data_IF_235649923923
#
_entry.id   IF_235649923923
#
_cell.length_a   1.000
_cell.length_b   1.000
_cell.length_c   1.000
_cell.angle_alpha   90.00
_cell.angle_beta   90.00
_cell.angle_gamma   90.00
#
_symmetry.space_group_name_H-M   'P 1'
#
loop_
_entity.id
_entity.type
_entity.pdbx_description
1 polymer ?
#
# COMPACT_ATOMS: atom_id res chain seq x y z
N UNK A 1 19.16 -9.24 -2.84
CA UNK A 1 17.59 -9.76 -2.54
C UNK A 1 16.71 -8.86 -2.79
N UNK A 2 15.37 -8.71 -3.25
CA UNK A 2 14.18 -8.05 -2.79
C UNK A 2 13.44 -8.15 -1.84
N UNK A 3 13.17 -7.18 -1.25
CA UNK A 3 12.06 -7.19 -0.36
C UNK A 3 10.38 -6.28 -1.11
N UNK A 4 9.95 -7.45 -1.31
CA UNK A 4 8.61 -6.90 -2.09
C UNK A 4 7.53 -6.43 -0.75
N UNK A 5 7.69 -6.25 0.73
CA UNK A 5 6.59 -5.29 1.28
C UNK A 5 7.61 -5.17 2.12
N UNK A 6 7.58 -3.37 2.11
CA UNK A 6 7.93 -2.63 2.77
C UNK A 6 6.67 -1.44 2.79
N UNK A 7 6.81 -0.65 4.44
CA UNK A 7 6.45 0.61 4.50
C UNK A 7 6.92 1.73 5.08
N UNK A 8 7.05 2.90 4.20
CA UNK A 8 7.58 4.02 4.43
C UNK A 8 7.01 5.23 4.57
N UNK A 9 6.47 6.65 5.02
CA UNK A 9 5.44 7.35 5.16
C UNK A 9 5.99 8.65 4.84
N UNK A 10 5.59 9.76 3.93
CA UNK A 10 6.42 11.27 4.02
C UNK A 10 6.67 11.21 5.54
N UNK A 11 8.15 12.06 5.48
CA UNK A 11 8.98 12.33 6.99
C UNK A 11 7.84 13.09 7.98
N UNK A 12 7.14 13.73 7.37
CA UNK A 12 5.96 14.72 7.89
C UNK A 12 5.20 14.15 8.59
N UNK A 13 4.78 12.99 8.08
CA UNK A 13 3.96 11.75 9.31
C UNK A 13 3.94 10.80 9.74
N UNK A 14 5.69 10.43 9.43
CA UNK A 14 6.34 8.80 10.23
C UNK A 14 6.02 9.05 11.12
N UNK A 15 6.34 9.90 12.42
CA UNK A 15 6.05 9.70 13.67
C UNK A 15 4.36 9.65 14.20
N UNK A 16 3.77 10.33 13.35
CA UNK A 16 2.27 9.84 13.59
C UNK A 16 1.74 8.86 13.68
N UNK A 17 2.03 8.34 12.26
CA UNK A 17 1.68 6.98 11.44
C UNK A 17 1.84 5.80 12.29
N UNK A 18 3.67 5.95 13.04
CA UNK A 18 3.94 4.93 13.80
C UNK A 18 3.41 4.90 15.36
N UNK A 19 2.83 6.23 15.77
CA UNK A 19 2.52 6.48 16.69
C UNK A 19 1.14 5.86 17.41
N UNK A 20 0.33 5.88 16.33
CA UNK A 20 -1.07 5.04 15.88
C UNK A 20 -0.85 3.76 15.75
N UNK A 21 0.09 3.29 14.82
CA UNK A 21 -0.15 1.80 14.31
C UNK A 21 0.92 1.09 15.55
N UNK A 22 1.76 1.25 16.50
CA UNK A 22 2.17 0.65 17.61
C UNK A 22 1.11 0.80 18.77
N UNK A 23 0.12 1.57 18.86
CA UNK A 23 -0.37 1.75 20.03
C UNK A 23 -1.95 1.21 19.57
N UNK A 24 -2.09 0.49 18.33
CA UNK A 24 -3.11 -0.17 17.98
C UNK A 24 -2.14 -1.80 17.70
N UNK A 25 -1.78 -2.10 17.22
CA UNK A 25 -0.64 -3.21 17.35
C UNK A 25 0.01 -3.75 18.78
N UNK A 26 -0.04 -2.72 19.35
CA UNK A 26 0.76 -3.21 20.69
C UNK A 26 2.54 -3.31 20.17
N UNK A 27 2.61 -3.32 19.12
CA UNK A 27 4.48 -3.39 18.69
C UNK A 27 5.04 -2.15 18.72
N UNK A 28 6.01 -2.19 19.31
CA UNK A 28 6.88 -1.04 19.09
C UNK A 28 7.51 -1.01 17.84
N UNK A 29 7.94 -0.22 17.28
CA UNK A 29 8.52 0.32 16.00
C UNK A 29 10.04 0.14 15.43
N UNK A 30 10.47 -0.31 15.25
CA UNK A 30 12.34 -0.43 15.16
C UNK A 30 13.47 0.26 14.33
N UNK A 31 11.58 0.92 12.96
CA UNK A 31 12.36 1.95 12.52
C UNK A 31 11.96 3.34 12.35
N UNK A 32 12.03 4.19 11.80
CA UNK A 32 11.40 5.76 12.20
C UNK A 32 10.48 6.05 11.18
N UNK A 33 10.16 5.00 10.21
CA UNK A 33 9.02 5.01 9.30
C UNK A 33 9.79 5.47 8.01
N UNK A 34 10.23 6.39 7.58
CA UNK A 34 11.02 7.31 7.01
C UNK A 34 11.55 6.42 5.64
N UNK A 35 11.67 7.12 4.59
CA UNK A 35 12.63 6.73 3.19
C UNK A 35 13.45 6.37 3.81
N UNK A 36 14.79 7.53 4.24
CA UNK A 36 16.00 7.34 4.51
C UNK A 36 16.05 6.59 5.87
N UNK A 37 15.20 5.90 7.08
CA UNK A 37 15.57 5.10 7.63
C UNK A 37 15.50 3.77 7.16
N UNK A 38 14.39 4.04 6.12
CA UNK A 38 14.54 2.15 5.01
C UNK A 38 15.53 2.33 4.50
N UNK A 39 16.42 3.18 3.51
CA UNK A 39 16.86 3.12 3.03
C UNK A 39 18.26 2.30 4.04
N UNK A 40 18.95 2.74 4.93
CA UNK A 40 19.55 2.63 6.28
C UNK A 40 19.30 1.15 6.69
N UNK A 41 18.22 0.64 6.57
CA UNK A 41 17.67 -0.45 7.00
C UNK A 41 18.02 -1.76 6.00
N UNK A 42 17.90 -1.27 4.31
CA UNK A 42 18.06 -2.24 3.79
C UNK A 42 19.83 -2.29 3.29
N UNK A 43 20.44 -1.03 3.49
CA UNK A 43 21.94 -1.65 3.56
C UNK A 43 22.25 -2.77 4.65
N UNK A 44 21.81 -2.26 5.50
CA UNK A 44 22.55 -3.01 6.73
C UNK A 44 21.60 -4.40 6.71
N UNK A 45 20.90 -4.92 5.93
CA UNK A 45 20.39 -6.23 5.59
C UNK A 45 20.85 -6.14 4.53
N UNK A 46 21.47 -5.71 3.82
CA UNK A 46 21.93 -6.29 2.03
C UNK A 46 20.76 -6.37 1.20
N UNK A 47 19.91 -5.77 1.63
CA UNK A 47 19.06 -5.61 0.31
C UNK A 47 18.96 -4.42 -0.51
N UNK A 48 18.83 -5.17 -1.71
CA UNK A 48 19.40 -4.83 -3.15
C UNK A 48 18.34 -3.49 -3.64
N UNK A 49 16.68 -4.07 -3.43
CA UNK A 49 15.86 -3.40 -3.78
C UNK A 49 14.92 -3.85 -3.00
N UNK A 50 14.07 -2.71 -2.34
CA UNK A 50 12.58 -2.75 -1.75
C UNK A 50 11.29 -2.29 -2.58
N UNK A 51 10.27 -2.95 -2.13
CA UNK A 51 9.31 -2.34 -3.10
C UNK A 51 8.38 -1.78 -1.83
N UNK A 52 7.58 -0.49 -1.95
CA UNK A 52 6.79 0.70 -1.29
C UNK A 52 4.92 -0.02 -1.45
N UNK A 53 4.86 -0.53 -0.08
CA UNK A 53 3.42 -0.67 -0.72
C UNK A 53 2.48 0.70 0.41
N UNK A 54 2.45 1.34 -0.05
CA UNK A 54 1.49 2.44 0.53
C UNK A 54 0.06 2.58 0.42
N UNK A 55 -0.67 2.76 1.14
CA UNK A 55 -2.43 3.05 1.36
C UNK A 55 -3.31 4.04 1.82
N UNK A 56 -3.43 4.33 0.95
CA UNK A 56 -4.73 5.48 0.83
C UNK A 56 -5.94 4.92 1.94
N UNK A 57 -6.06 5.60 2.81
CA UNK A 57 -7.19 4.53 4.01
C UNK A 57 -8.29 5.84 3.61
N UNK A 58 -8.49 6.37 2.92
CA UNK A 58 -9.51 7.34 2.12
C UNK A 58 -9.88 7.72 1.17
N UNK A 59 -10.83 7.95 0.06
CA UNK A 59 -10.75 8.29 -1.16
C UNK A 59 -9.90 9.44 -1.72
N UNK A 60 -10.08 10.36 -0.39
CA UNK A 60 -9.33 11.90 -1.24
C UNK A 60 -7.69 11.86 -1.04
N UNK A 61 -7.39 10.76 -0.14
CA UNK A 61 -6.26 10.35 -0.37
C UNK A 61 -5.51 9.92 -1.19
N UNK A 62 -5.97 9.08 -2.27
CA UNK A 62 -5.39 8.41 -3.65
C UNK A 62 -4.23 9.15 -4.11
N UNK A 63 -4.98 10.19 -4.49
CA UNK A 63 -4.09 10.73 -5.57
C UNK A 63 -2.48 11.31 -4.74
N UNK A 64 -2.56 12.35 -3.77
CA UNK A 64 -1.67 12.75 -2.96
C UNK A 64 -0.27 11.65 -2.37
N UNK A 65 -0.87 9.99 -2.07
CA UNK A 65 -0.41 9.31 -2.22
C UNK A 65 0.57 8.32 -3.36
N UNK A 66 -0.04 8.33 -4.23
CA UNK A 66 0.73 7.95 -5.37
C UNK A 66 1.49 9.34 -5.83
N UNK A 67 1.25 10.42 -6.17
CA UNK A 67 2.42 11.49 -6.03
C UNK A 67 3.41 11.40 -5.29
N UNK A 68 3.47 10.80 -3.68
CA UNK A 68 4.33 10.82 -3.38
C UNK A 68 5.17 9.48 -3.32
N UNK A 69 4.32 8.45 -3.82
CA UNK A 69 4.98 6.98 -4.18
C UNK A 69 5.59 6.94 -5.40
N UNK A 70 5.45 7.90 -6.29
CA UNK A 70 6.31 8.08 -7.43
C UNK A 70 7.31 9.03 -7.41
N UNK A 71 7.24 9.62 -6.68
CA UNK A 71 8.09 10.36 -6.27
C UNK A 71 9.36 10.05 -5.55
N UNK A 72 9.58 8.83 -4.66
CA UNK A 72 10.21 8.28 -4.04
C UNK A 72 11.21 7.11 -4.58
N UNK A 73 10.53 6.71 -6.13
CA UNK A 73 10.82 5.66 -6.90
C UNK A 73 12.08 6.32 -7.14
N UNK A 74 13.44 4.95 -6.71
CA UNK A 74 14.60 5.40 -7.10
C UNK A 74 14.97 3.65 -7.38
N UNK A 75 16.80 3.70 -8.10
CA UNK A 75 16.81 2.28 -8.71
C UNK A 75 16.80 1.13 -7.80
N UNK A 76 17.31 1.46 -6.24
CA UNK A 76 17.00 0.72 -4.97
C UNK A 76 15.59 0.78 -4.86
N UNK A 77 14.85 1.44 -4.43
CA UNK A 77 13.33 1.53 -4.13
C UNK A 77 12.35 1.78 -5.23
N UNK A 78 11.20 0.65 -5.25
CA UNK A 78 10.33 1.00 -6.36
C UNK A 78 8.81 0.87 -5.46
N UNK A 79 7.82 1.99 -5.95
CA UNK A 79 6.86 1.57 -5.13
C UNK A 79 5.42 1.36 -6.08
N UNK A 80 4.53 0.50 -5.12
CA UNK A 80 3.10 0.60 -5.76
C UNK A 80 2.29 1.61 -5.30
N UNK A 81 0.86 2.04 -6.48
CA UNK A 81 0.29 2.95 -6.24
C UNK A 81 -0.42 2.17 -5.44
N UNK A 82 -1.82 3.34 -4.57
CA UNK A 82 -2.89 2.69 -3.92
C UNK A 82 -4.21 3.28 -4.91
N UNK A 83 -5.46 2.65 -4.57
CA UNK A 83 -6.54 2.65 -5.48
C UNK A 83 -7.47 2.86 -4.27
N UNK A 84 -8.14 3.79 -3.70
CA UNK A 84 -9.43 3.02 -2.82
C UNK A 84 -10.92 3.35 -3.25
N UNK A 85 -11.56 1.73 -3.06
CA UNK A 85 -12.51 1.23 -4.36
C UNK A 85 -14.02 2.64 -4.35
N UNK A 86 -14.10 3.54 -2.94
CA UNK A 86 -15.15 4.21 -2.75
C UNK A 86 -14.08 5.59 -3.61
N UNK A 87 -13.19 5.79 -4.47
CA UNK A 87 -12.98 6.77 -5.02
C UNK A 87 -14.06 6.68 -6.25
N UNK A 88 -14.46 8.04 -6.91
CA UNK A 88 -15.35 7.87 -7.98
C UNK A 88 -14.82 8.10 -9.26
N UNK A 89 -13.36 8.64 -9.47
CA UNK A 89 -12.56 8.63 -10.41
C UNK A 89 -11.41 7.61 -10.47
N UNK A 90 -11.64 6.64 -9.88
CA UNK A 90 -10.50 5.76 -9.84
C UNK A 90 -10.45 4.82 -11.16
N UNK A 91 -11.24 4.92 -12.12
CA UNK A 91 -10.91 4.61 -13.36
C UNK A 91 -9.28 5.33 -14.37
N UNK A 92 -9.42 6.99 -13.74
CA UNK A 92 -9.20 8.06 -14.47
C UNK A 92 -7.06 7.76 -13.73
N UNK A 93 -7.52 7.40 -12.10
CA UNK A 93 -6.43 7.08 -11.46
C UNK A 93 -5.73 5.82 -11.34
N UNK A 94 -6.70 4.99 -11.88
CA UNK A 94 -5.60 3.25 -12.62
C UNK A 94 -4.60 3.44 -13.67
N UNK A 95 -5.41 4.40 -14.51
CA UNK A 95 -4.41 5.10 -15.87
C UNK A 95 -3.74 5.94 -15.39
N UNK A 96 -3.84 6.88 -14.61
CA UNK A 96 -2.23 7.36 -14.13
C UNK A 96 -1.33 7.25 -13.28
N UNK A 97 -1.45 5.96 -12.40
CA UNK A 97 -0.46 4.90 -11.59
C UNK A 97 -0.02 4.24 -12.38
N UNK A 98 -0.58 3.62 -13.51
CA UNK A 98 0.64 3.09 -14.73
C UNK A 98 1.18 4.52 -15.58
N UNK A 99 0.63 5.58 -15.89
CA UNK A 99 1.52 6.52 -16.26
C UNK A 99 2.92 7.31 -15.12
N UNK A 100 2.48 7.10 -14.13
CA UNK A 100 3.17 7.76 -12.93
C UNK A 100 4.84 6.07 -13.00
N UNK A 101 4.89 5.78 -13.55
CA UNK A 101 5.70 4.40 -13.67
C UNK A 101 5.82 3.16 -12.13
N UNK A 102 4.37 3.38 -11.43
CA UNK A 102 4.12 2.74 -10.31
C UNK A 102 4.01 1.12 -10.62
N UNK A 103 4.49 0.33 -10.26
CA UNK A 103 4.23 -1.38 -10.13
C UNK A 103 3.06 -1.71 -10.53
N UNK A 104 2.68 -1.48 -9.54
CA UNK A 104 0.83 -2.26 -9.47
C UNK A 104 0.30 -1.04 -8.49
N UNK A 105 -1.04 -1.76 -7.78
CA UNK A 105 -1.87 -1.41 -6.71
C UNK A 105 -1.84 -1.63 -5.76
N UNK A 106 -1.66 -1.17 -4.43
CA UNK A 106 -1.66 -2.37 -3.40
C UNK A 106 -3.60 -1.96 -2.33
N UNK A 107 -3.80 -3.13 -2.25
CA UNK A 107 -4.94 -3.02 -1.55
C UNK A 107 -5.13 -3.56 -0.22
N UNK A 108 -5.86 -3.00 0.60
CA UNK A 108 -5.70 -3.33 2.79
C UNK A 108 -6.94 -3.14 2.59
N UNK A 109 -7.95 -4.28 2.41
CA UNK A 109 -9.50 -3.93 2.48
C UNK A 109 -10.14 -3.54 3.86
N UNK A 110 -9.39 -4.08 5.05
CA UNK A 110 -9.52 -4.29 6.63
C UNK A 110 -9.76 -2.46 6.77
N UNK A 111 -8.46 -1.76 5.96
CA UNK A 111 -8.12 -0.07 6.26
C UNK A 111 -8.71 0.14 5.04
N UNK A 112 -9.66 -0.35 4.70
CA UNK A 112 -10.45 0.74 3.37
C UNK A 112 -12.13 0.29 3.17
N UNK A 113 -12.34 -0.59 4.29
CA UNK A 113 -13.55 -1.13 4.47
C UNK A 113 -14.80 -1.12 3.03
N UNK A 114 -14.37 -2.76 2.85
CA UNK A 114 -15.13 -3.18 1.52
C UNK A 114 -13.94 -4.97 1.62
N UNK A 115 -15.20 -5.89 1.44
CA UNK A 115 -14.55 -6.96 1.36
C UNK A 115 -13.77 -7.35 -0.50
N UNK A 116 -12.75 -8.56 -0.14
CA UNK A 116 -11.72 -8.75 -1.15
C UNK A 116 -12.77 -9.29 -2.68
N UNK A 117 -13.90 -9.56 -2.29
CA UNK A 117 -14.62 -10.41 -2.96
C UNK A 117 -15.97 -9.66 -3.99
N UNK A 118 -16.00 -8.55 -2.92
CA UNK A 118 -17.47 -7.74 -3.19
C UNK A 118 -17.44 -7.77 -4.84
N UNK A 119 -18.68 -7.85 -5.09
CA UNK A 119 -19.11 -7.50 -6.69
C UNK A 119 -18.52 -5.69 -7.27
N UNK A 120 -18.38 -4.88 -6.60
CA UNK A 120 -17.99 -3.52 -6.45
C UNK A 120 -17.15 -3.37 -7.08
N UNK A 121 -16.20 -4.14 -6.74
CA UNK A 121 -14.78 -3.81 -6.67
C UNK A 121 -13.82 -4.49 -7.77
N UNK A 122 -14.69 -5.83 -8.52
CA UNK A 122 -14.35 -6.47 -9.64
C UNK A 122 -14.14 -5.62 -10.95
N UNK A 123 -15.03 -4.62 -10.80
CA UNK A 123 -14.81 -3.60 -12.17
C UNK A 123 -13.07 -3.03 -12.32
N UNK A 124 -12.92 -2.93 -10.81
CA UNK A 124 -11.66 -2.10 -10.39
C UNK A 124 -10.36 -3.39 -10.50
N UNK A 125 -10.15 -4.83 -10.72
CA UNK A 125 -9.63 -5.59 -10.39
C UNK A 125 -9.26 -5.99 -12.07
N UNK A 126 -10.81 -6.09 -13.17
CA UNK A 126 -10.53 -6.11 -14.27
C UNK A 126 -9.73 -4.78 -15.14
N UNK A 127 -9.96 -3.59 -14.41
CA UNK A 127 -9.51 -2.72 -15.29
C UNK A 127 -7.70 -2.87 -15.24
N UNK A 128 -7.42 -2.49 -13.38
CA UNK A 128 -6.06 -2.83 -13.54
C UNK A 128 -5.30 -3.77 -13.51
N UNK A 129 -6.16 -5.20 -14.13
CA UNK A 129 -5.22 -5.98 -15.13
C UNK A 129 -5.28 -5.85 -16.62
N UNK A 130 -6.11 -5.32 -17.49
CA UNK A 130 -5.97 -4.49 -18.57
C UNK A 130 -4.75 -3.66 -18.62
N UNK A 131 -4.72 -2.84 -17.81
CA UNK A 131 -3.43 -1.99 -18.07
C UNK A 131 -2.32 -2.48 -17.41
N UNK A 132 -2.00 -3.98 -16.62
CA UNK A 132 -1.08 -4.45 -16.66
C UNK A 132 -0.14 -3.83 -15.63
N UNK A 133 -1.14 -3.74 -14.29
CA UNK A 133 -0.83 -3.43 -12.98
C UNK A 133 -0.80 -4.57 -12.27
N UNK A 134 0.29 -4.83 -11.52
CA UNK A 134 0.11 -6.03 -10.21
C UNK A 134 -0.89 -5.59 -8.94
N UNK A 135 -1.88 -6.13 -8.66
CA UNK A 135 -2.24 -6.22 -7.80
C UNK A 135 -2.10 -7.20 -6.85
N UNK A 136 -1.42 -6.11 -5.34
CA UNK A 136 -1.26 -6.92 -4.38
C UNK A 136 -2.58 -6.65 -3.07
N UNK A 137 -2.83 -7.79 -2.33
CA UNK A 137 -3.87 -7.68 -1.74
C UNK A 137 -3.19 -7.63 0.27
N UNK A 138 -3.23 -6.73 0.91
CA UNK A 138 -2.95 -7.65 2.16
C UNK A 138 -4.24 -8.50 2.80
N UNK A 139 -4.24 -9.39 3.52
CA UNK A 139 -4.66 -10.77 3.19
C UNK A 139 -4.88 -11.09 4.86
N UNK A 140 -5.40 -12.00 5.54
CA UNK A 140 -5.83 -12.73 7.08
C UNK A 140 -6.05 -11.57 7.71
N UNK A 141 -5.67 -11.80 9.11
CA UNK A 141 -5.70 -10.77 10.55
C UNK A 141 -4.85 -9.91 10.64
N UNK A 142 -5.55 -8.61 10.61
CA UNK A 142 -4.30 -7.58 11.24
C UNK A 142 -4.65 -7.17 12.60
N UNK A 143 -3.39 -7.14 13.22
CA UNK A 143 -3.11 -7.84 14.78
C UNK A 143 -3.84 -6.25 15.52
N UNK A 144 -3.83 -4.62 14.40
CA UNK A 144 -4.53 -3.67 15.27
C UNK A 144 -5.97 -3.37 14.62
N UNK A 145 -6.57 -4.39 13.53
CA UNK A 145 -7.76 -4.06 13.44
C UNK A 145 -9.08 -4.92 14.27
N UNK A 146 -10.34 -4.64 14.53
CA UNK A 146 -11.36 -5.00 14.90
C UNK A 146 -11.87 -6.39 13.63
N UNK A 147 -12.57 -7.35 14.12
CA UNK A 147 -13.70 -8.05 13.06
C UNK A 147 -14.04 -7.23 12.64
N UNK A 148 -15.17 -7.40 11.45
CA UNK A 148 -14.24 -9.00 10.29
C UNK A 148 -13.19 -8.49 9.64
N UNK A 149 -12.67 -9.97 9.68
CA UNK A 149 -11.55 -9.13 8.33
C UNK A 149 -12.04 -9.88 6.83
N UNK A 150 -11.85 -8.86 6.20
CA UNK A 150 -12.27 -8.38 4.93
C UNK A 150 -11.53 -9.05 3.98
N UNK A 151 -10.30 -10.02 4.22
CA UNK A 151 -9.74 -10.65 3.23
C UNK A 151 -9.16 -11.97 3.43
N UNK A 152 -10.04 -12.74 4.15
CA UNK A 152 -9.77 -13.97 4.61
C UNK A 152 -9.51 -14.93 3.64
N UNK A 153 -8.72 -16.29 3.68
CA UNK A 153 -8.45 -16.64 2.83
C UNK A 153 -9.39 -17.82 1.90
N UNK A 154 -10.74 -17.78 2.27
CA UNK A 154 -11.82 -18.34 1.81
C UNK A 154 -12.53 -17.90 0.94
N UNK A 155 -12.29 -16.24 0.88
CA UNK A 155 -12.76 -14.83 -0.01
C UNK A 155 -11.93 -15.29 -0.74
N UNK A 156 -10.33 -15.62 -1.23
CA UNK A 156 -9.51 -15.38 -2.46
C UNK A 156 -9.33 -16.76 -3.07
N UNK A 157 -10.10 -17.53 -2.84
CA UNK A 157 -9.96 -18.68 -3.49
C UNK A 157 -10.76 -18.79 -5.06
#
# INVERSE_FOLDING_TARGET
>A
MIDFHVHCFPDALSAKALAVLSQASGIAPLTDGTVQGLRESMQGAGIACSVNMPIATKPDQTQSVNNWAASIQAGDLLSFGTLHPKLETWEEEAKRIKSLGLKGVKFHPDYQDFFVDDETVMPIYERLAELKLIILFHAGIDIGLPPPCHCPPDRLA
#
